data_IF_462439421340
#
_entry.id   IF_462439421340
#
_cell.length_a   1.000
_cell.length_b   1.000
_cell.length_c   1.000
_cell.angle_alpha   90.00
_cell.angle_beta   90.00
_cell.angle_gamma   90.00
#
_symmetry.space_group_name_H-M   'P 1'
#
loop_
_entity.id
_entity.type
_entity.pdbx_description
1 polymer ?
#
# COMPACT_ATOMS: atom_id res chain seq x y z
N UNK A 1 37.17 -17.18 -29.83
CA UNK A 1 35.96 -17.02 -30.88
C UNK A 1 35.61 -14.94 -29.74
N UNK A 2 35.69 -14.47 -30.60
CA UNK A 2 35.48 -13.17 -30.29
C UNK A 2 34.30 -12.38 -31.61
N UNK A 3 33.03 -11.96 -31.06
CA UNK A 3 32.03 -11.26 -32.01
C UNK A 3 30.94 -11.10 -30.72
N UNK A 4 30.81 -9.68 -30.96
CA UNK A 4 31.17 -8.55 -31.58
C UNK A 4 29.77 -7.73 -31.42
N UNK A 5 29.27 -6.92 -31.13
CA UNK A 5 27.84 -6.04 -30.46
C UNK A 5 27.65 -5.04 -31.92
N UNK A 6 26.43 -4.72 -32.16
CA UNK A 6 25.49 -3.99 -31.08
C UNK A 6 24.36 -3.70 -31.58
N UNK A 7 23.60 -2.83 -30.32
CA UNK A 7 21.98 -2.58 -30.15
C UNK A 7 21.12 -1.77 -31.13
N UNK A 8 19.92 -2.17 -30.87
CA UNK A 8 19.82 -0.71 -31.16
C UNK A 8 17.64 -1.26 -31.82
N UNK A 9 16.83 -0.24 -31.15
CA UNK A 9 15.32 -0.35 -31.19
C UNK A 9 14.70 -0.80 -32.97
N UNK A 10 13.28 -0.51 -32.82
CA UNK A 10 12.63 0.36 -33.45
C UNK A 10 11.74 1.09 -33.04
N UNK A 11 11.44 2.60 -32.97
CA UNK A 11 10.17 2.84 -32.26
C UNK A 11 9.21 2.81 -33.98
N UNK A 12 7.92 2.96 -32.68
CA UNK A 12 7.25 3.06 -33.91
C UNK A 12 6.07 4.42 -33.24
N UNK A 13 6.12 5.38 -33.98
CA UNK A 13 4.83 6.30 -34.15
C UNK A 13 3.51 6.68 -34.47
N UNK A 14 2.63 6.35 -33.85
CA UNK A 14 1.42 6.95 -34.40
C UNK A 14 0.54 7.57 -33.40
N UNK A 15 0.31 8.83 -32.96
CA UNK A 15 -0.58 10.07 -33.75
C UNK A 15 -1.91 8.88 -33.43
N UNK A 16 -2.91 9.67 -32.98
CA UNK A 16 -3.14 11.35 -32.82
C UNK A 16 -4.62 11.60 -32.59
N UNK A 17 -4.83 12.59 -31.98
CA UNK A 17 -5.62 13.96 -31.32
C UNK A 17 -7.18 13.27 -31.46
N UNK A 18 -7.64 14.29 -30.07
CA UNK A 18 -8.80 15.19 -30.36
C UNK A 18 -10.23 14.71 -30.31
N UNK A 19 -11.11 15.01 -29.84
CA UNK A 19 -12.33 16.03 -29.49
C UNK A 19 -13.19 15.77 -28.54
N UNK A 20 -13.39 16.59 -27.25
CA UNK A 20 -14.50 17.57 -27.54
C UNK A 20 -15.83 17.32 -27.13
N UNK A 21 -16.53 17.55 -26.32
CA UNK A 21 -17.82 17.71 -25.93
C UNK A 21 -19.26 16.08 -25.57
N UNK A 22 -20.21 16.11 -24.94
CA UNK A 22 -21.03 16.83 -24.33
C UNK A 22 -22.15 16.17 -23.19
N UNK A 23 -21.79 16.82 -22.01
CA UNK A 23 -23.11 17.03 -21.42
C UNK A 23 -24.54 16.32 -21.42
N UNK A 24 -25.15 15.57 -20.13
CA UNK A 24 -26.12 15.80 -19.78
C UNK A 24 -26.99 14.71 -20.36
N UNK A 25 -28.33 13.68 -19.88
CA UNK A 25 -28.28 13.64 -18.42
C UNK A 25 -29.56 12.64 -18.57
N UNK A 26 -30.39 12.39 -17.57
CA UNK A 26 -31.71 11.69 -17.41
C UNK A 26 -31.60 10.14 -18.02
N UNK A 27 -32.38 9.46 -17.30
CA UNK A 27 -33.08 8.02 -18.03
C UNK A 27 -32.90 6.95 -17.46
N UNK A 28 -33.72 6.30 -16.18
CA UNK A 28 -33.22 5.21 -16.01
C UNK A 28 -33.84 4.50 -16.91
N UNK A 29 -33.19 2.72 -16.98
CA UNK A 29 -33.67 1.73 -17.25
C UNK A 29 -33.70 1.01 -18.64
N UNK A 30 -32.50 0.82 -19.11
CA UNK A 30 -32.10 -0.04 -20.50
C UNK A 30 -30.72 -0.75 -19.91
N UNK A 31 -30.37 -1.86 -19.68
CA UNK A 31 -28.97 -2.94 -20.39
C UNK A 31 -28.41 -3.15 -19.18
N UNK A 32 -29.61 -4.24 -17.98
CA UNK A 32 -29.01 -5.61 -17.59
C UNK A 32 -28.15 -6.22 -18.50
N UNK A 33 -26.45 -5.65 -19.55
CA UNK A 33 -26.00 -6.29 -20.57
C UNK A 33 -24.61 -5.78 -20.58
N UNK A 34 -24.02 -5.67 -19.55
CA UNK A 34 -22.64 -4.84 -19.54
C UNK A 34 -21.92 -4.57 -18.63
N UNK A 35 -21.41 -5.52 -17.63
CA UNK A 35 -20.75 -6.61 -16.80
C UNK A 35 -19.97 -7.93 -16.92
N UNK A 36 -20.49 -8.69 -17.57
CA UNK A 36 -19.86 -10.00 -18.53
C UNK A 36 -19.05 -10.06 -19.09
N UNK A 37 -18.15 -9.01 -19.22
CA UNK A 37 -16.66 -9.41 -20.08
C UNK A 37 -15.71 -8.95 -19.92
N UNK A 38 -15.64 -8.26 -17.57
CA UNK A 38 -14.04 -8.03 -17.84
C UNK A 38 -13.47 -9.24 -17.76
N UNK A 39 -12.60 -9.72 -18.25
CA UNK A 39 -11.60 -10.51 -18.19
C UNK A 39 -11.20 -10.37 -17.25
N UNK A 40 -10.75 -11.27 -16.32
CA UNK A 40 -9.57 -11.12 -15.11
C UNK A 40 -8.03 -10.91 -15.93
N UNK A 41 -7.53 -9.89 -15.27
CA UNK A 41 -6.48 -9.76 -15.81
C UNK A 41 -5.66 -10.57 -15.12
N UNK A 42 -4.95 -11.60 -15.31
CA UNK A 42 -3.72 -12.40 -15.11
C UNK A 42 -2.84 -11.69 -14.29
N UNK A 43 -3.27 -11.54 -13.00
CA UNK A 43 -2.38 -11.06 -12.21
C UNK A 43 -1.56 -12.43 -11.62
N UNK A 44 -0.23 -12.03 -12.08
CA UNK A 44 0.92 -13.01 -11.90
C UNK A 44 0.75 -13.50 -10.57
N UNK A 45 0.50 -15.44 -10.70
CA UNK A 45 0.34 -15.92 -9.80
C UNK A 45 1.34 -16.00 -8.59
N UNK A 46 1.34 -15.30 -7.75
CA UNK A 46 2.11 -15.21 -6.67
C UNK A 46 1.68 -16.36 -5.54
N UNK A 47 3.26 -16.43 -5.06
CA UNK A 47 3.36 -17.81 -3.96
C UNK A 47 2.03 -17.37 -3.41
N UNK A 48 1.22 -18.14 -2.55
CA UNK A 48 0.35 -18.01 -1.64
C UNK A 48 1.03 -18.70 -0.12
N UNK A 49 0.71 -17.57 0.48
CA UNK A 49 1.31 -17.53 1.83
C UNK A 49 0.17 -18.08 2.84
N UNK A 50 0.26 -18.79 3.63
CA UNK A 50 -0.92 -19.66 4.52
C UNK A 50 -0.66 -18.98 5.24
N UNK A 51 -1.30 -17.76 6.49
CA UNK A 51 -0.88 -17.68 8.05
C UNK A 51 -1.52 -18.99 8.72
N UNK A 52 -1.07 -19.32 9.75
CA UNK A 52 -1.97 -20.33 10.69
C UNK A 52 -3.15 -19.63 11.47
N UNK A 53 -3.77 -20.85 11.81
CA UNK A 53 -5.12 -20.59 12.60
C UNK A 53 -4.61 -19.31 14.45
N UNK A 54 -3.84 -19.91 14.67
CA UNK A 54 -3.58 -19.61 15.94
C UNK A 54 -2.81 -18.28 15.64
N UNK A 55 -1.85 -17.40 14.37
CA UNK A 55 -1.88 -16.25 14.11
C UNK A 55 -3.17 -15.61 13.74
N UNK A 56 -3.77 -16.28 13.47
CA UNK A 56 -5.29 -15.43 12.98
C UNK A 56 -6.40 -15.28 14.32
N UNK A 57 -5.94 -16.08 15.33
CA UNK A 57 -6.74 -15.86 16.55
C UNK A 57 -5.82 -14.40 17.79
N UNK A 58 -5.00 -14.91 17.38
CA UNK A 58 -4.15 -13.71 17.66
C UNK A 58 -4.15 -12.39 17.36
N UNK A 59 -4.27 -12.11 15.95
CA UNK A 59 -4.69 -10.73 15.22
C UNK A 59 -6.31 -10.35 15.77
N UNK A 60 -6.92 -11.46 16.05
CA UNK A 60 -8.87 -10.69 16.18
C UNK A 60 -8.69 -10.76 17.65
N UNK A 61 -7.82 -10.81 18.17
CA UNK A 61 -7.77 -11.00 20.00
C UNK A 61 -7.01 -9.43 20.03
N UNK A 62 -5.72 -9.12 19.16
CA UNK A 62 -5.22 -7.82 19.27
C UNK A 62 -6.08 -6.53 18.85
N UNK A 63 -6.77 -6.96 17.54
CA UNK A 63 -7.97 -5.86 17.80
C UNK A 63 -9.16 -5.41 18.51
N UNK A 64 -9.14 -6.10 19.89
CA UNK A 64 -9.89 -5.88 20.80
C UNK A 64 -9.02 -4.87 21.69
N UNK A 65 -9.66 -3.24 21.74
CA UNK A 65 -9.27 -2.34 22.34
C UNK A 65 -8.13 -1.82 22.51
N UNK A 66 -7.14 -2.00 20.99
CA UNK A 66 -5.44 -1.02 21.28
C UNK A 66 -5.08 -1.42 20.02
N UNK A 67 -5.73 -1.38 19.09
CA UNK A 67 -5.44 -1.04 17.30
C UNK A 67 -6.06 -0.22 16.86
N UNK A 68 -6.78 0.79 16.75
CA UNK A 68 -7.37 2.02 16.43
C UNK A 68 -5.87 3.17 15.90
N UNK A 69 -5.14 3.43 15.34
CA UNK A 69 -4.48 4.80 15.11
C UNK A 69 -5.64 5.78 15.69
N UNK A 70 -4.88 6.28 16.94
CA UNK A 70 -5.20 8.02 16.97
C UNK A 70 -4.94 8.71 16.22
N UNK A 71 -6.20 9.02 15.86
CA UNK A 71 -6.17 10.03 14.66
C UNK A 71 -6.11 11.42 15.41
N UNK A 72 -6.33 12.06 16.73
CA UNK A 72 -6.35 13.29 17.02
C UNK A 72 -4.60 13.17 17.59
N UNK A 73 -3.76 11.90 17.57
CA UNK A 73 -2.82 11.93 18.15
C UNK A 73 -1.73 11.85 16.83
N UNK A 74 -1.86 11.79 15.68
CA UNK A 74 -1.66 11.85 14.29
C UNK A 74 -1.84 13.30 13.94
N UNK A 75 -2.72 14.29 13.86
CA UNK A 75 -3.30 15.60 13.37
C UNK A 75 -2.26 16.60 14.35
N UNK A 76 -2.14 16.03 15.95
CA UNK A 76 -1.25 17.14 16.50
C UNK A 76 0.06 16.48 16.16
N UNK A 77 0.82 16.09 16.02
CA UNK A 77 2.22 15.62 15.48
C UNK A 77 2.78 16.10 14.15
N UNK A 78 1.48 15.92 12.89
CA UNK A 78 1.93 16.16 11.59
C UNK A 78 1.87 18.26 11.19
N UNK A 79 0.81 18.28 12.54
CA UNK A 79 0.94 19.70 12.82
C UNK A 79 2.10 20.71 13.60
N UNK A 80 2.94 19.95 14.46
CA UNK A 80 3.94 20.59 14.90
C UNK A 80 4.93 19.80 14.22
N UNK A 81 4.98 19.16 13.08
CA UNK A 81 5.86 18.89 12.22
C UNK A 81 5.97 20.17 11.36
N UNK A 82 4.63 20.53 10.37
CA UNK A 82 4.22 21.66 10.19
C UNK A 82 4.77 22.80 10.29
N UNK A 83 4.43 23.42 11.85
CA UNK A 83 5.26 24.72 12.22
C UNK A 83 6.46 24.52 12.52
N UNK A 84 7.29 23.41 12.17
CA UNK A 84 8.37 23.00 12.83
C UNK A 84 8.45 23.19 14.32
N UNK A 85 7.31 23.04 14.90
CA UNK A 85 7.77 22.82 16.56
C UNK A 85 8.12 21.85 17.35
N UNK A 86 8.14 20.36 15.95
CA UNK A 86 7.98 19.12 16.36
C UNK A 86 9.70 19.16 17.09
N UNK A 87 10.45 18.85 18.11
CA UNK A 87 11.68 18.78 18.62
C UNK A 87 11.73 17.19 18.77
N UNK A 88 12.93 16.59 18.06
CA UNK A 88 13.54 15.14 18.54
C UNK A 88 13.91 15.10 19.41
N UNK A 89 13.27 13.95 20.50
CA UNK A 89 14.27 13.86 21.42
C UNK A 89 14.64 12.38 21.18
N UNK A 90 16.21 12.57 21.73
CA UNK A 90 16.95 11.24 21.30
C UNK A 90 17.32 10.12 22.19
N UNK A 91 16.92 10.38 23.50
CA UNK A 91 16.67 9.83 24.63
C UNK A 91 15.58 8.72 24.08
N UNK A 92 14.52 9.28 23.81
CA UNK A 92 13.36 8.47 23.58
C UNK A 92 13.19 7.89 22.55
N UNK A 93 13.93 8.15 21.52
CA UNK A 93 14.47 7.00 20.55
C UNK A 93 15.27 5.91 20.90
N UNK A 94 16.51 6.04 21.70
CA UNK A 94 17.29 5.36 22.15
C UNK A 94 16.38 4.27 23.61
N UNK A 95 15.78 4.62 24.38
CA UNK A 95 14.27 3.78 24.83
C UNK A 95 13.76 2.72 23.75
N UNK A 96 13.02 3.02 22.94
CA UNK A 96 12.38 2.18 21.61
C UNK A 96 13.18 1.37 21.51
N UNK A 97 14.29 1.97 20.74
CA UNK A 97 14.87 0.62 20.17
C UNK A 97 15.40 -0.42 21.38
N UNK A 98 15.81 0.25 22.53
CA UNK A 98 16.34 -0.92 23.40
C UNK A 98 15.09 -1.75 23.82
N UNK A 99 13.97 -1.39 23.81
CA UNK A 99 12.72 -1.80 24.23
C UNK A 99 12.35 -2.90 22.75
N UNK A 100 12.47 -2.21 22.14
CA UNK A 100 12.24 -3.05 20.54
C UNK A 100 12.98 -4.32 20.55
N UNK A 101 14.45 -4.18 20.55
CA UNK A 101 15.51 -5.33 20.68
C UNK A 101 15.08 -6.30 21.49
N UNK A 102 15.16 -5.44 22.87
CA UNK A 102 14.32 -6.66 24.04
C UNK A 102 13.42 -7.76 23.60
N UNK A 103 12.55 -6.89 23.00
CA UNK A 103 11.37 -7.68 22.71
C UNK A 103 10.99 -8.95 21.31
N UNK A 104 12.38 -8.50 20.30
CA UNK A 104 13.16 -9.75 19.60
C UNK A 104 13.61 -10.45 20.25
N UNK A 105 14.85 -10.04 21.26
CA UNK A 105 15.37 -11.18 21.71
C UNK A 105 14.55 -12.16 22.80
N UNK A 106 13.58 -11.43 23.24
CA UNK A 106 12.64 -12.31 23.98
C UNK A 106 11.97 -13.08 23.21
N UNK A 107 11.12 -12.68 22.28
CA UNK A 107 10.62 -14.03 21.26
C UNK A 107 11.69 -14.72 20.44
N UNK A 108 12.60 -14.35 20.43
CA UNK A 108 13.88 -15.86 19.85
C UNK A 108 14.10 -16.41 20.79
N UNK A 109 14.08 -16.01 22.08
CA UNK A 109 14.61 -16.97 23.53
C UNK A 109 13.63 -17.60 24.31
N UNK A 110 12.50 -17.64 24.04
CA UNK A 110 10.90 -17.97 24.81
C UNK A 110 10.40 -19.29 24.47
#
# INVERSE_FOLDING_TARGET
>A
MKIGQPSELPAVVTQAKTSVSQKADLGAGASAAARTNAAPSTRSAGVSVTVSTAARALEKADRGEGAEVDAQKVSAVRSAIQQGTYVVNPEAIADKLLSNAQEMLKRTTS
#
